data_IF_462987095197
#
_entry.id   IF_462987095197
#
_cell.length_a   1.000
_cell.length_b   1.000
_cell.length_c   1.000
_cell.angle_alpha   90.00
_cell.angle_beta   90.00
_cell.angle_gamma   90.00
#
_symmetry.space_group_name_H-M   'P 1'
#
loop_
_entity.id
_entity.type
_entity.pdbx_description
1 polymer ?
#
# COMPACT_ATOMS: atom_id res chain seq x y z
N UNK A 1 9.88 -3.32 17.02
CA UNK A 1 9.93 -4.57 16.52
C UNK A 1 8.33 -4.29 15.53
N UNK A 2 8.83 -5.78 14.66
CA UNK A 2 7.77 -5.52 13.92
C UNK A 2 6.81 -6.17 14.37
N UNK A 3 5.47 -5.43 14.43
CA UNK A 3 4.24 -6.06 14.85
C UNK A 3 3.55 -7.50 14.39
N UNK A 4 3.68 -7.72 13.03
CA UNK A 4 3.61 -8.86 12.32
C UNK A 4 4.02 -10.02 13.19
N UNK A 5 5.65 -9.61 13.44
CA UNK A 5 6.16 -10.85 14.04
C UNK A 5 5.53 -10.58 15.52
N UNK A 6 5.56 -10.07 16.38
CA UNK A 6 4.31 -9.81 17.73
C UNK A 6 3.37 -10.85 17.47
N UNK A 7 2.30 -10.73 16.54
CA UNK A 7 1.08 -11.60 15.96
C UNK A 7 1.04 -13.24 15.36
N UNK A 8 2.65 -13.35 14.84
CA UNK A 8 3.35 -14.32 14.47
C UNK A 8 3.93 -14.89 15.66
N UNK A 9 4.22 -15.05 17.07
CA UNK A 9 4.80 -15.36 17.90
C UNK A 9 4.40 -16.50 18.68
N UNK A 10 2.81 -16.99 18.19
CA UNK A 10 2.42 -18.05 18.40
C UNK A 10 3.58 -19.32 17.73
N UNK A 11 4.75 -19.25 18.38
CA UNK A 11 5.33 -20.80 18.62
C UNK A 11 6.30 -20.54 19.28
N UNK A 12 7.39 -20.80 20.46
CA UNK A 12 8.31 -20.62 20.81
C UNK A 12 9.27 -21.97 20.32
N UNK A 13 10.62 -20.84 19.53
CA UNK A 13 11.34 -21.65 18.61
C UNK A 13 11.82 -22.18 19.75
N UNK A 14 12.59 -23.28 20.36
CA UNK A 14 13.05 -24.31 21.05
C UNK A 14 14.60 -23.45 21.04
N UNK A 15 14.94 -23.14 22.60
CA UNK A 15 16.02 -22.46 22.95
C UNK A 15 17.28 -23.31 22.34
N UNK A 16 17.91 -22.43 21.08
CA UNK A 16 19.11 -22.50 20.07
C UNK A 16 20.49 -22.25 21.37
N UNK A 17 21.33 -23.11 21.61
CA UNK A 17 22.08 -21.95 22.85
C UNK A 17 23.35 -21.11 21.85
N UNK A 18 23.32 -20.35 22.36
CA UNK A 18 24.66 -19.25 22.02
C UNK A 18 25.88 -20.17 22.49
N UNK A 19 26.14 -20.37 21.19
CA UNK A 19 27.81 -20.78 21.17
C UNK A 19 28.40 -19.67 20.80
N UNK A 20 29.07 -19.09 22.14
CA UNK A 20 30.30 -17.78 21.60
C UNK A 20 31.42 -18.94 20.84
N UNK A 21 31.53 -18.02 20.10
CA UNK A 21 32.95 -17.68 19.06
C UNK A 21 33.53 -16.02 18.59
N UNK A 22 33.93 -15.81 20.02
CA UNK A 22 34.62 -14.32 19.35
C UNK A 22 36.46 -15.14 19.03
N UNK A 23 36.78 -14.54 17.65
CA UNK A 23 38.20 -13.87 18.16
C UNK A 23 38.38 -13.81 16.52
N UNK A 24 39.09 -12.86 16.10
CA UNK A 24 39.74 -12.18 15.02
C UNK A 24 40.84 -13.36 14.55
N UNK A 25 40.77 -13.27 12.97
CA UNK A 25 41.84 -13.56 12.28
C UNK A 25 41.98 -12.37 11.04
N UNK A 26 42.94 -11.57 11.11
CA UNK A 26 43.47 -10.51 10.32
C UNK A 26 44.14 -11.67 8.93
N UNK A 27 43.47 -11.94 7.90
CA UNK A 27 44.53 -11.98 6.57
C UNK A 27 44.87 -10.87 5.72
N UNK A 28 45.89 -10.70 5.34
CA UNK A 28 46.12 -9.34 4.49
C UNK A 28 45.57 -9.61 3.24
N UNK A 29 45.11 -8.78 2.88
CA UNK A 29 44.44 -8.24 1.72
C UNK A 29 45.76 -8.20 -0.11
N UNK A 30 44.91 -8.94 -0.46
CA UNK A 30 45.72 -9.35 -2.23
C UNK A 30 44.99 -8.62 -2.84
N UNK A 31 45.17 -7.58 -3.99
CA UNK A 31 44.35 -7.54 -5.15
C UNK A 31 44.61 -8.65 -6.52
N UNK A 32 42.88 -9.33 -6.38
CA UNK A 32 42.89 -9.80 -7.80
C UNK A 32 42.36 -8.63 -8.28
N UNK A 33 43.33 -8.71 -9.66
CA UNK A 33 42.92 -7.66 -11.01
C UNK A 33 41.65 -9.20 -11.60
N UNK A 34 40.44 -8.72 -11.24
CA UNK A 34 39.13 -9.38 -11.96
C UNK A 34 38.64 -8.26 -13.17
N UNK A 35 39.12 -8.64 -14.28
CA UNK A 35 38.45 -8.22 -15.37
C UNK A 35 37.32 -7.67 -15.10
N UNK A 36 36.95 -5.92 -15.04
CA UNK A 36 35.36 -5.71 -14.93
C UNK A 36 34.62 -5.98 -16.20
N UNK A 37 34.14 -7.22 -16.10
CA UNK A 37 33.04 -7.77 -17.32
C UNK A 37 32.20 -6.43 -17.37
N UNK A 38 32.10 -5.72 -18.67
CA UNK A 38 31.08 -4.65 -18.34
C UNK A 38 29.85 -5.46 -18.34
N UNK A 39 29.19 -5.23 -17.67
CA UNK A 39 27.27 -5.37 -17.45
C UNK A 39 26.87 -4.12 -18.31
N UNK A 40 26.72 -4.85 -19.34
CA UNK A 40 25.79 -3.78 -20.27
C UNK A 40 24.53 -4.03 -19.25
N UNK A 41 23.91 -3.05 -18.79
CA UNK A 41 22.54 -2.66 -18.06
C UNK A 41 21.73 -3.41 -19.19
N UNK A 42 21.16 -4.16 -19.42
CA UNK A 42 19.58 -4.08 -20.22
C UNK A 42 18.72 -2.89 -19.75
N UNK A 43 18.33 -2.16 -20.66
CA UNK A 43 17.35 -1.08 -20.45
C UNK A 43 15.94 -1.78 -20.01
N UNK A 44 15.42 -2.36 -18.76
CA UNK A 44 13.99 -2.85 -18.71
C UNK A 44 13.02 -1.35 -18.68
N UNK A 45 12.30 -0.94 -19.41
CA UNK A 45 11.36 0.03 -19.82
C UNK A 45 10.32 -0.91 -18.90
N UNK A 46 10.05 0.27 -17.53
CA UNK A 46 8.56 0.03 -16.90
C UNK A 46 7.45 0.47 -17.54
N UNK A 47 6.85 -0.21 -17.51
CA UNK A 47 5.21 0.56 -17.79
C UNK A 47 4.23 0.47 -17.02
N UNK A 48 3.49 1.35 -16.62
CA UNK A 48 2.25 1.75 -15.72
C UNK A 48 0.89 0.92 -17.02
N UNK A 49 0.35 -0.46 -15.79
CA UNK A 49 -0.71 -0.35 -16.79
C UNK A 49 -2.24 -0.17 -15.72
N UNK A 50 -3.00 -0.11 -16.37
CA UNK A 50 -4.22 -0.11 -15.62
C UNK A 50 -5.25 -0.90 -16.00
N UNK A 51 -5.54 -1.41 -14.77
CA UNK A 51 -6.54 -2.76 -15.74
C UNK A 51 -8.04 -2.87 -13.95
N UNK A 52 -9.00 -3.02 -14.94
CA UNK A 52 -10.00 -3.53 -14.33
C UNK A 52 -9.73 -4.07 -12.77
N UNK A 53 -10.43 -4.16 -11.44
CA UNK A 53 -9.72 -4.91 -10.12
C UNK A 53 -11.11 -5.46 -10.13
N UNK A 54 -11.23 -6.63 -9.20
CA UNK A 54 -12.50 -7.36 -9.11
C UNK A 54 -12.99 -6.74 -8.05
N UNK A 55 -14.81 -6.17 -8.00
CA UNK A 55 -15.31 -5.72 -6.79
C UNK A 55 -16.62 -6.65 -6.34
N UNK A 56 -16.48 -6.62 -5.12
CA UNK A 56 -18.12 -7.81 -4.70
C UNK A 56 -19.15 -7.46 -4.56
N UNK A 57 -19.70 -6.03 -5.18
CA UNK A 57 -20.96 -5.15 -5.82
C UNK A 57 -20.68 -4.92 -7.02
N UNK A 58 -19.95 -5.25 -7.69
CA UNK A 58 -19.68 -4.10 -8.97
C UNK A 58 -19.42 -2.96 -9.55
N UNK A 59 -19.09 -2.38 -8.05
CA UNK A 59 -18.53 -1.06 -7.44
C UNK A 59 -17.45 -0.84 -8.96
N UNK A 60 -17.52 0.11 -9.79
CA UNK A 60 -16.01 0.27 -10.79
C UNK A 60 -14.50 0.41 -9.77
N UNK A 61 -13.66 -0.10 -9.68
CA UNK A 61 -12.16 -0.12 -9.36
C UNK A 61 -11.28 -0.47 -10.28
N UNK A 62 -10.50 0.68 -9.86
CA UNK A 62 -9.24 0.66 -11.37
C UNK A 62 -8.08 0.48 -10.97
N UNK A 63 -7.14 -0.10 -10.90
CA UNK A 63 -6.02 -0.91 -10.04
C UNK A 63 -4.48 -0.19 -11.41
N UNK A 64 -3.66 0.78 -10.98
CA UNK A 64 -3.04 0.91 -11.36
C UNK A 64 -1.33 0.18 -10.81
N UNK A 65 -0.56 -0.73 -11.81
CA UNK A 65 0.41 -1.41 -11.54
C UNK A 65 1.99 -0.98 -12.58
N UNK A 66 2.78 -1.54 -11.58
CA UNK A 66 4.06 -1.82 -12.83
C UNK A 66 4.37 -2.96 -13.21
N UNK A 67 4.41 -3.02 -15.03
CA UNK A 67 4.64 -3.94 -15.52
C UNK A 67 6.16 -3.79 -16.30
N UNK A 68 7.50 -4.99 -15.76
CA UNK A 68 8.75 -4.96 -16.95
C UNK A 68 7.93 -5.16 -18.38
N UNK A 69 8.52 -3.96 -19.23
CA UNK A 69 8.19 -4.25 -20.70
C UNK A 69 10.03 -4.54 -20.74
N UNK A 70 10.20 -5.84 -21.43
CA UNK A 70 11.45 -6.48 -21.86
C UNK A 70 11.52 -6.12 -22.83
N UNK A 71 12.43 -5.06 -23.14
CA UNK A 71 12.87 -4.99 -24.89
C UNK A 71 13.39 -6.55 -25.16
N UNK A 72 12.70 -6.96 -26.03
CA UNK A 72 13.26 -8.15 -26.68
C UNK A 72 14.49 -8.39 -27.59
N UNK A 73 15.70 -9.23 -26.65
CA UNK A 73 16.63 -9.87 -27.14
C UNK A 73 17.36 -10.84 -26.54
N UNK A 74 17.26 -11.96 -26.89
CA UNK A 74 17.65 -13.09 -26.63
C UNK A 74 17.45 -14.13 -25.64
N UNK A 75 16.64 -14.72 -25.31
CA UNK A 75 16.50 -15.77 -24.74
C UNK A 75 17.74 -16.32 -23.35
N UNK A 76 17.75 -15.74 -22.01
CA UNK A 76 18.34 -16.36 -21.27
C UNK A 76 17.61 -17.04 -20.08
N UNK A 77 17.12 -18.06 -19.33
CA UNK A 77 16.56 -18.29 -18.56
C UNK A 77 17.20 -17.67 -17.38
N UNK A 78 16.90 -16.55 -17.26
CA UNK A 78 16.70 -16.09 -15.29
C UNK A 78 14.98 -16.99 -15.13
N UNK A 79 15.33 -17.77 -13.93
CA UNK A 79 13.83 -18.04 -13.69
C UNK A 79 13.30 -16.42 -13.28
N UNK A 80 12.49 -16.46 -14.31
CA UNK A 80 11.87 -15.21 -13.68
C UNK A 80 11.23 -15.61 -12.32
N UNK A 81 11.40 -14.79 -11.24
CA UNK A 81 11.07 -14.72 -10.00
C UNK A 81 9.55 -14.40 -9.87
N UNK A 82 9.23 -15.57 -9.25
CA UNK A 82 7.63 -15.69 -9.04
C UNK A 82 7.12 -14.10 -9.07
N UNK A 83 6.10 -13.43 -10.08
CA UNK A 83 5.75 -12.48 -9.35
C UNK A 83 5.40 -11.92 -7.79
N UNK A 84 6.31 -11.28 -7.17
CA UNK A 84 5.56 -11.59 -5.31
C UNK A 84 4.30 -10.66 -5.91
N UNK A 85 3.68 -10.47 -4.81
CA UNK A 85 2.09 -10.14 -5.16
C UNK A 85 2.32 -8.49 -4.47
N UNK A 86 1.47 -7.89 -5.58
CA UNK A 86 1.83 -6.42 -5.43
C UNK A 86 1.30 -5.99 -3.90
N UNK A 87 1.66 -5.09 -3.12
CA UNK A 87 1.07 -4.58 -2.08
C UNK A 87 -0.02 -3.09 -2.25
N UNK A 88 -1.46 -4.17 -1.88
CA UNK A 88 -2.38 -3.35 -2.56
C UNK A 88 -2.92 -2.02 -1.27
N UNK A 89 -2.84 -0.54 -2.19
CA UNK A 89 -3.33 0.79 -1.64
C UNK A 89 -4.69 0.82 -2.30
N UNK A 90 -5.55 1.60 -1.16
CA UNK A 90 -6.72 1.56 -1.84
C UNK A 90 -7.23 3.21 -1.76
N UNK A 91 -7.62 3.97 -2.74
CA UNK A 91 -8.17 5.47 -2.84
C UNK A 91 -9.43 5.32 -3.41
N UNK A 92 -10.12 6.18 -2.56
CA UNK A 92 -12.12 6.45 -3.21
C UNK A 92 -12.30 7.50 -3.73
N UNK A 93 -12.73 7.76 -4.93
CA UNK A 93 -13.51 8.82 -5.16
C UNK A 93 -14.52 8.67 -4.74
N UNK A 94 -15.02 9.85 -3.61
CA UNK A 94 -16.16 9.92 -3.12
C UNK A 94 -17.22 10.94 -3.45
N UNK A 95 -16.69 11.59 -4.58
CA UNK A 95 -16.86 12.84 -5.36
C UNK A 95 -18.39 12.81 -5.79
N UNK A 96 -19.57 13.26 -5.82
CA UNK A 96 -20.86 13.19 -6.43
C UNK A 96 -20.63 12.86 -7.78
N UNK A 97 -19.47 13.39 -8.75
CA UNK A 97 -19.17 13.61 -9.77
C UNK A 97 -18.02 12.34 -10.36
N UNK A 98 -17.90 11.37 -9.03
CA UNK A 98 -16.96 10.30 -9.91
C UNK A 98 -17.79 9.36 -11.08
N UNK A 99 -16.09 8.92 -11.74
CA UNK A 99 -17.02 8.28 -13.22
C UNK A 99 -15.64 7.40 -13.18
N UNK A 100 -16.25 5.77 -13.76
CA UNK A 100 -15.03 5.07 -14.19
C UNK A 100 -13.61 5.41 -14.85
N UNK A 101 -14.16 6.19 -16.04
CA UNK A 101 -13.03 6.57 -16.96
C UNK A 101 -12.09 7.93 -15.73
N UNK A 102 -12.46 8.51 -14.83
CA UNK A 102 -11.65 9.34 -14.09
C UNK A 102 -11.11 8.50 -13.00
N UNK A 103 -11.79 7.50 -12.38
CA UNK A 103 -10.99 6.49 -11.43
C UNK A 103 -9.75 5.79 -12.48
N UNK A 104 -9.71 5.52 -13.64
CA UNK A 104 -9.00 5.03 -14.36
C UNK A 104 -7.87 5.78 -14.61
N UNK A 105 -7.78 6.80 -14.75
CA UNK A 105 -6.82 8.24 -15.28
C UNK A 105 -6.30 8.70 -14.12
N UNK A 106 -6.94 8.88 -12.66
CA UNK A 106 -6.24 8.56 -11.48
C UNK A 106 -5.19 7.62 -11.12
N UNK A 107 -5.44 6.28 -11.26
CA UNK A 107 -4.63 5.12 -10.84
C UNK A 107 -3.75 5.60 -11.57
N UNK A 108 -3.55 5.45 -12.82
CA UNK A 108 -2.84 6.06 -13.64
C UNK A 108 -1.44 6.83 -12.89
N UNK A 109 -2.14 8.35 -12.54
CA UNK A 109 -1.31 9.43 -12.44
C UNK A 109 -1.24 9.00 -10.47
N UNK A 110 -1.85 8.68 -10.06
CA UNK A 110 -1.39 8.56 -8.58
C UNK A 110 -0.03 7.22 -8.50
N UNK A 111 0.11 6.15 -9.59
CA UNK A 111 0.94 4.98 -9.44
C UNK A 111 1.99 6.13 -10.58
N UNK A 112 2.19 6.67 -11.26
CA UNK A 112 3.42 7.73 -11.97
C UNK A 112 3.87 7.99 -10.89
N UNK A 113 3.12 9.16 -9.87
CA UNK A 113 3.47 9.69 -8.82
C UNK A 113 4.35 9.02 -8.04
N UNK A 114 3.91 7.62 -7.50
CA UNK A 114 4.81 6.89 -6.20
C UNK A 114 5.25 5.98 -6.79
N UNK A 115 5.61 6.03 -8.28
CA UNK A 115 6.67 5.05 -8.37
C UNK A 115 8.11 4.93 -7.66
N UNK A 116 8.47 6.00 -8.29
CA UNK A 116 10.18 6.10 -7.36
C UNK A 116 10.30 5.64 -5.99
N UNK A 117 9.49 6.20 -5.38
CA UNK A 117 9.58 5.88 -3.75
C UNK A 117 9.17 4.81 -3.18
N UNK A 118 7.74 4.07 -4.02
CA UNK A 118 7.75 2.90 -3.57
C UNK A 118 8.46 1.78 -4.20
N UNK A 119 8.87 1.57 -5.02
CA UNK A 119 10.01 0.98 -6.44
C UNK A 119 11.16 0.30 -5.16
N UNK A 120 11.83 1.11 -4.56
CA UNK A 120 12.98 0.62 -3.39
C UNK A 120 12.14 -0.39 -2.60
N UNK A 121 11.16 -0.20 -1.68
CA UNK A 121 10.21 -0.81 -1.21
C UNK A 121 9.76 -1.76 -1.38
N UNK A 122 9.47 -2.26 -2.40
CA UNK A 122 8.40 -3.21 -3.01
C UNK A 122 7.61 -2.94 -4.25
N UNK A 123 6.71 -4.05 -5.02
CA UNK A 123 5.80 -3.60 -5.93
C UNK A 123 4.64 -3.03 -5.12
N UNK A 124 3.79 -2.09 -5.95
CA UNK A 124 2.99 -1.41 -5.67
C UNK A 124 1.61 -1.71 -6.23
N UNK A 125 0.45 -1.52 -5.99
CA UNK A 125 -1.24 -1.43 -6.92
C UNK A 125 -1.54 -0.53 -6.34
N UNK A 126 -1.84 0.64 -7.02
CA UNK A 126 -2.97 1.77 -6.35
C UNK A 126 -4.15 1.27 -7.20
N UNK A 127 -4.88 1.42 -5.95
CA UNK A 127 -6.67 1.03 -6.31
C UNK A 127 -7.78 2.18 -5.98
N UNK A 128 -7.81 2.97 -7.70
CA UNK A 128 -8.80 3.75 -7.51
C UNK A 128 -10.58 2.93 -7.22
N UNK A 129 -11.06 3.56 -6.57
CA UNK A 129 -12.92 3.09 -6.20
C UNK A 129 -13.70 4.21 -6.62
N UNK A 130 -14.69 4.24 -7.66
CA UNK A 130 -15.38 5.04 -7.98
C UNK A 130 -16.53 4.94 -7.32
N UNK A 131 -16.39 5.38 -6.32
CA UNK A 131 -17.56 5.27 -5.01
C UNK A 131 -18.52 7.06 -4.90
N UNK A 132 -19.62 7.21 -5.70
CA UNK A 132 -20.05 8.54 -5.76
C UNK A 132 -20.59 8.74 -4.58
N UNK A 133 -20.04 9.81 -3.41
CA UNK A 133 -21.61 9.84 -2.18
C UNK A 133 -21.74 11.07 -2.22
N UNK A 134 -23.29 11.18 -1.68
CA UNK A 134 -23.89 12.69 -1.47
C UNK A 134 -23.47 13.32 -0.62
N UNK A 135 -23.12 14.69 -1.33
CA UNK A 135 -22.73 15.97 -0.87
C UNK A 135 -23.20 16.07 0.58
N UNK A 136 -24.18 15.96 0.85
CA UNK A 136 -24.91 16.48 2.47
C UNK A 136 -24.64 15.44 3.31
N UNK A 137 -23.66 14.57 3.11
CA UNK A 137 -23.73 13.44 4.02
C UNK A 137 -22.24 14.27 4.73
N UNK A 138 -22.13 13.90 5.86
CA UNK A 138 -20.87 14.10 6.61
C UNK A 138 -19.36 13.53 6.42
N UNK A 139 -18.31 13.72 6.47
CA UNK A 139 -16.99 12.95 6.39
C UNK A 139 -17.02 11.67 7.01
N UNK A 140 -17.54 11.71 8.16
CA UNK A 140 -17.98 10.77 9.15
C UNK A 140 -18.99 9.49 8.01
N UNK A 141 -19.87 9.97 7.86
CA UNK A 141 -20.84 9.02 7.45
C UNK A 141 -20.25 8.46 5.83
N UNK A 142 -19.45 9.21 5.19
CA UNK A 142 -18.93 8.92 4.19
C UNK A 142 -17.74 8.15 4.35
N UNK A 143 -16.99 7.84 4.95
CA UNK A 143 -15.94 7.36 5.63
C UNK A 143 -16.41 5.68 6.42
N UNK A 144 -17.02 6.02 7.00
CA UNK A 144 -18.41 4.83 7.55
C UNK A 144 -18.31 3.98 5.98
N UNK A 145 -19.20 4.57 5.03
CA UNK A 145 -19.91 3.62 3.86
C UNK A 145 -18.41 3.26 3.17
N UNK A 146 -17.35 4.07 3.21
CA UNK A 146 -16.22 3.17 2.51
C UNK A 146 -15.41 2.36 2.98
N UNK A 147 -15.42 2.65 5.07
CA UNK A 147 -14.62 1.04 5.34
C UNK A 147 -15.40 0.20 5.53
N UNK A 148 -17.00 0.22 5.03
CA UNK A 148 -17.89 -0.76 5.07
C UNK A 148 -17.21 -1.63 3.63
N UNK A 149 -17.62 -0.61 2.64
CA UNK A 149 -17.01 -1.29 1.58
C UNK A 149 -15.78 -2.22 1.26
N UNK A 150 -14.83 -1.55 1.82
CA UNK A 150 -13.50 -1.97 2.04
C UNK A 150 -13.16 -3.35 2.85
N UNK A 151 -14.21 -3.11 3.69
CA UNK A 151 -14.24 -4.79 4.55
C UNK A 151 -14.93 -5.58 3.76
N UNK A 152 -15.63 -5.42 2.89
CA UNK A 152 -16.36 -6.53 1.89
C UNK A 152 -15.30 -6.82 0.75
N UNK A 153 -14.90 -5.66 0.11
CA UNK A 153 -13.63 -5.97 -0.81
C UNK A 153 -12.78 -6.94 -0.44
N UNK A 154 -12.03 -6.26 1.05
CA UNK A 154 -11.09 -7.62 2.07
C UNK A 154 -11.33 -9.43 1.44
N UNK A 155 -12.70 -9.54 2.34
CA UNK A 155 -13.56 -11.07 2.36
C UNK A 155 -13.65 -11.37 0.79
N UNK A 156 -13.94 -10.99 0.35
CA UNK A 156 -14.41 -11.22 -0.95
C UNK A 156 -12.90 -11.57 -1.68
N UNK A 157 -12.25 -11.11 -1.92
CA UNK A 157 -10.91 -10.98 -2.35
C UNK A 157 -10.10 -12.18 -2.13
N UNK A 158 -10.45 -12.24 -0.43
CA UNK A 158 -9.26 -13.43 0.42
C UNK A 158 -10.11 -14.92 -0.18
N UNK A 159 -11.07 -14.80 -0.97
CA UNK A 159 -11.73 -15.92 -1.10
C UNK A 159 -11.79 -16.29 -2.63
N UNK A 160 -11.05 -15.46 -3.86
CA UNK A 160 -10.90 -16.18 -4.75
C UNK A 160 -10.38 -17.34 -4.83
N UNK A 161 -10.84 -18.19 -5.74
CA UNK A 161 -10.70 -19.51 -6.17
C UNK A 161 -9.17 -19.87 -6.55
N UNK A 162 -8.89 -18.95 -7.65
CA UNK A 162 -7.54 -18.84 -8.09
C UNK A 162 -6.54 -18.51 -6.61
N UNK A 163 -5.51 -19.36 -6.26
CA UNK A 163 -4.50 -18.45 -5.27
C UNK A 163 -3.72 -17.44 -5.61
N UNK A 164 -3.03 -17.63 -7.03
CA UNK A 164 -2.47 -16.67 -7.27
C UNK A 164 -3.19 -15.18 -7.74
N UNK A 165 -4.40 -14.92 -8.45
CA UNK A 165 -5.24 -14.31 -8.17
C UNK A 165 -5.72 -13.72 -6.95
N UNK A 166 -6.08 -14.53 -5.93
CA UNK A 166 -6.29 -13.80 -4.50
C UNK A 166 -5.13 -13.33 -3.75
N UNK A 167 -3.41 -13.83 -4.11
CA UNK A 167 -2.70 -13.39 -3.40
C UNK A 167 -2.10 -11.98 -4.23
N UNK A 168 -2.49 -11.99 -5.39
CA UNK A 168 -2.28 -10.83 -6.22
C UNK A 168 -3.57 -9.66 -5.94
N UNK A 169 -4.57 -9.69 -6.15
CA UNK A 169 -5.59 -9.00 -5.42
C UNK A 169 -5.96 -8.68 -3.88
N UNK A 170 -5.05 -9.42 -3.13
CA UNK A 170 -5.14 -9.00 -1.57
C UNK A 170 -5.45 -7.88 -1.33
N UNK A 171 -5.50 -7.26 0.04
CA UNK A 171 -5.74 -6.05 0.49
C UNK A 171 -5.18 -5.87 1.69
N UNK A 172 -3.70 -5.70 2.12
CA UNK A 172 -3.41 -5.80 3.42
C UNK A 172 -3.60 -5.34 4.50
N UNK A 173 -3.27 -4.98 5.76
CA UNK A 173 -2.98 -4.34 6.81
C UNK A 173 -1.93 -2.69 6.41
N UNK A 174 -2.29 -1.96 6.90
CA UNK A 174 -1.17 -1.00 7.50
C UNK A 174 -0.66 -1.70 8.73
N UNK A 175 0.52 -2.31 8.18
CA UNK A 175 1.82 -2.61 9.40
C UNK A 175 2.44 -1.56 9.52
N UNK A 176 2.67 -0.60 9.39
CA UNK A 176 3.76 0.45 9.59
C UNK A 176 3.02 1.77 10.48
N UNK A 177 1.43 1.71 10.52
CA UNK A 177 0.58 2.73 11.58
C UNK A 177 0.17 1.70 12.82
N UNK A 178 1.15 2.03 13.80
CA UNK A 178 1.33 1.00 15.48
C UNK A 178 -0.20 1.34 15.82
N UNK A 179 -1.06 2.85 15.85
CA UNK A 179 -2.10 2.81 16.44
C UNK A 179 -3.35 2.03 15.38
N UNK A 180 -3.24 1.95 14.51
CA UNK A 180 -4.72 1.20 13.16
C UNK A 180 -3.69 0.32 12.81
N UNK A 181 -4.80 -0.77 12.01
CA UNK A 181 -4.51 -1.55 11.44
C UNK A 181 -4.67 -1.72 9.95
N UNK A 182 -5.74 -0.93 9.73
CA UNK A 182 -6.28 -0.56 8.45
C UNK A 182 -6.40 1.29 7.98
N UNK A 183 -6.10 1.37 6.96
CA UNK A 183 -6.14 2.65 6.26
C UNK A 183 -6.24 2.94 4.59
N UNK A 184 -6.73 3.87 4.32
CA UNK A 184 -7.40 4.44 3.33
C UNK A 184 -7.56 5.61 2.88
N UNK A 185 -7.78 6.46 1.42
CA UNK A 185 -7.58 7.59 1.27
C UNK A 185 -8.89 7.62 0.79
N UNK A 186 -9.81 9.01 1.03
CA UNK A 186 -10.67 9.40 0.40
C UNK A 186 -11.06 11.00 -0.18
N UNK A 187 -10.86 11.02 -1.62
CA UNK A 187 -10.83 12.12 -2.75
C UNK A 187 -12.31 12.84 -2.02
N UNK A 188 -12.41 13.78 -1.22
CA UNK A 188 -13.68 14.36 -0.72
C UNK A 188 -13.95 15.69 -1.59
N UNK A 189 -12.70 16.09 -2.59
CA UNK A 189 -13.24 17.49 -3.19
C UNK A 189 -12.23 17.18 -4.44
N UNK A 190 -12.68 17.95 -5.72
CA UNK A 190 -11.76 17.86 -6.97
C UNK A 190 -11.76 19.16 -8.06
N UNK A 191 -11.13 19.45 -7.83
CA UNK A 191 -11.10 21.12 -8.66
C UNK A 191 -10.95 20.98 -9.89
N UNK A 192 -11.31 21.67 -11.02
CA UNK A 192 -11.26 21.20 -12.48
C UNK A 192 -9.42 21.09 -12.72
N UNK A 193 -8.51 21.45 -12.28
CA UNK A 193 -6.99 21.41 -12.06
C UNK A 193 -6.54 20.44 -11.49
N UNK A 194 -7.35 19.41 -10.66
CA UNK A 194 -6.68 18.02 -10.08
C UNK A 194 -5.59 18.04 -10.16
N UNK A 195 -5.13 17.05 -11.56
CA UNK A 195 -4.27 16.89 -12.48
C UNK A 195 -3.14 17.53 -11.82
N UNK A 196 -2.58 18.68 -11.77
CA UNK A 196 -1.53 19.54 -12.30
C UNK A 196 -1.13 19.75 -10.75
N UNK A 197 -2.13 18.68 -9.33
CA UNK A 197 -1.65 18.22 -7.82
C UNK A 197 -0.39 17.24 -7.42
N UNK A 198 -0.49 16.88 -9.00
CA UNK A 198 0.50 15.48 -8.91
C UNK A 198 2.07 15.81 -9.58
N UNK A 199 2.06 16.81 -10.39
CA UNK A 199 3.41 17.69 -10.31
C UNK A 199 3.94 18.64 -9.48
N UNK A 200 2.97 18.87 -8.40
CA UNK A 200 3.55 20.08 -7.44
C UNK A 200 4.79 19.41 -6.58
N UNK A 201 5.64 20.09 -6.07
CA UNK A 201 6.50 19.76 -5.24
C UNK A 201 6.07 19.82 -3.62
N UNK A 202 6.39 18.14 -3.22
CA UNK A 202 5.99 17.66 -2.10
C UNK A 202 6.42 17.84 -0.58
N UNK A 203 7.91 18.65 -0.53
CA UNK A 203 8.12 18.56 0.44
C UNK A 203 7.38 19.39 1.29
N UNK A 204 6.31 19.60 1.61
CA UNK A 204 5.57 20.28 2.08
C UNK A 204 4.36 19.38 2.43
N UNK A 205 3.65 18.97 3.59
CA UNK A 205 2.49 18.30 3.66
C UNK A 205 1.53 19.72 3.90
N UNK A 206 0.38 20.04 2.82
CA UNK A 206 -0.51 20.82 3.27
C UNK A 206 -1.73 20.00 3.84
N UNK A 207 -2.02 20.70 4.76
CA UNK A 207 -3.35 20.09 5.81
C UNK A 207 -4.18 20.91 5.15
N UNK A 208 -5.36 20.36 5.02
CA UNK A 208 -6.79 21.48 4.57
C UNK A 208 -7.51 21.41 5.48
N UNK A 209 -7.84 23.04 5.91
CA UNK A 209 -8.73 23.38 7.33
C UNK A 209 -9.90 24.32 6.20
N UNK A 210 -10.29 25.34 7.49
CA UNK A 210 -11.14 26.00 6.71
C UNK A 210 -10.55 27.34 6.06
N UNK A 211 -9.54 27.53 6.24
CA UNK A 211 -8.44 29.02 6.34
C UNK A 211 -7.65 27.98 4.67
N UNK A 212 -7.46 27.42 5.06
CA UNK A 212 -6.09 26.48 4.20
C UNK A 212 -6.82 25.72 3.26
N UNK A 213 -7.44 26.32 2.22
CA UNK A 213 -7.73 25.66 1.07
C UNK A 213 -7.38 25.25 -0.40
N UNK A 214 -6.74 23.91 -0.53
CA UNK A 214 -5.81 23.53 -2.37
C UNK A 214 -6.93 24.33 -2.98
N UNK A 215 -5.96 24.55 -4.04
CA UNK A 215 -6.39 24.89 -5.52
C UNK A 215 -6.73 23.86 -6.42
N UNK A 216 -6.13 22.23 -6.07
CA UNK A 216 -6.21 21.25 -6.40
C UNK A 216 -7.89 20.30 -6.19
N UNK A 217 -8.01 19.93 -5.06
CA UNK A 217 -8.77 19.69 -4.12
C UNK A 217 -8.39 19.27 -2.89
N UNK A 218 -9.29 17.92 -2.38
CA UNK A 218 -8.55 17.73 -1.06
C UNK A 218 -9.19 15.90 -0.88
N UNK A 219 -8.18 15.29 0.36
CA UNK A 219 -8.67 14.11 0.52
C UNK A 219 -8.12 14.26 2.09
N UNK A 220 -9.00 13.33 2.45
CA UNK A 220 -8.76 12.86 3.67
C UNK A 220 -8.01 10.95 3.88
N UNK A 221 -7.02 11.10 5.02
CA UNK A 221 -6.77 9.46 5.20
C UNK A 221 -7.91 9.33 6.42
N UNK A 222 -8.04 7.79 6.06
CA UNK A 222 -8.89 7.34 7.08
C UNK A 222 -8.26 5.47 7.88
N UNK A 223 -8.06 5.90 8.87
CA UNK A 223 -7.42 4.91 9.83
C UNK A 223 -8.62 4.05 10.55
N UNK A 224 -8.71 2.74 10.57
CA UNK A 224 -9.42 1.97 11.62
C UNK A 224 -9.45 0.79 11.55
N UNK A 225 -9.90 0.16 12.90
CA UNK A 225 -9.22 -0.82 13.67
C UNK A 225 -8.33 -0.79 14.45
N UNK A 226 -8.54 -0.54 15.54
CA UNK A 226 -7.50 0.24 16.46
C UNK A 226 -6.88 -0.94 16.88
N UNK A 227 -5.35 -0.75 17.65
CA UNK A 227 -4.81 -1.60 18.15
C UNK A 227 -4.66 -1.38 19.59
N UNK A 228 -5.27 -1.77 20.27
CA UNK A 228 -6.09 -1.46 21.90
C UNK A 228 -4.88 -1.59 22.61
N UNK A 229 -3.51 -2.86 22.59
CA UNK A 229 -2.64 -3.02 23.13
C UNK A 229 -1.50 -1.61 23.42
N UNK A 230 -1.76 -0.80 22.24
CA UNK A 230 -0.70 0.72 21.53
C UNK A 230 -1.41 1.49 22.92
N UNK A 231 -2.76 1.61 22.93
CA UNK A 231 -3.21 3.05 24.08
C UNK A 231 -3.23 2.11 25.31
N UNK A 232 -2.74 1.11 25.87
CA UNK A 232 -2.38 0.24 26.98
C UNK A 232 -1.26 0.22 27.38
N UNK A 233 -0.46 0.66 26.07
CA UNK A 233 1.19 0.60 26.35
C UNK A 233 1.52 2.06 26.35
N UNK A 234 0.66 3.00 26.28
CA UNK A 234 1.05 4.64 26.49
C UNK A 234 0.03 4.98 27.67
N UNK A 235 -0.90 4.26 28.51
CA UNK A 235 -1.71 4.95 29.45
C UNK A 235 -2.85 5.66 29.07
N UNK A 236 -2.98 5.91 27.96
CA UNK A 236 -3.72 6.50 26.98
C UNK A 236 -5.30 6.06 27.26
N UNK A 237 -6.06 6.73 27.41
CA UNK A 237 -7.74 6.46 27.10
C UNK A 237 -7.88 5.97 26.25
N UNK A 238 -8.52 5.13 25.70
CA UNK A 238 -9.11 4.36 24.59
C UNK A 238 -10.79 4.78 24.59
N UNK A 239 -11.19 6.09 23.39
CA UNK A 239 -12.62 6.58 23.14
C UNK A 239 -13.36 6.30 22.24
N UNK A 240 -14.47 6.29 22.12
CA UNK A 240 -14.95 5.93 20.97
C UNK A 240 -14.80 6.76 20.17
N UNK A 241 -14.26 7.93 19.98
CA UNK A 241 -14.04 8.89 18.88
C UNK A 241 -12.27 8.25 18.48
N UNK A 242 -11.74 7.46 18.99
CA UNK A 242 -10.64 6.71 18.28
C UNK A 242 -10.49 5.59 17.63
N UNK A 243 -12.23 5.07 17.52
CA UNK A 243 -12.17 4.11 16.62
C UNK A 243 -12.07 4.16 15.14
N UNK A 244 -12.08 5.31 14.69
CA UNK A 244 -11.59 6.46 13.57
C UNK A 244 -11.21 7.32 13.40
N UNK A 245 -9.32 7.20 12.86
CA UNK A 245 -8.31 8.35 12.88
C UNK A 245 -8.83 8.80 11.43
N UNK A 246 -9.34 9.89 11.35
CA UNK A 246 -9.29 11.10 10.26
C UNK A 246 -8.24 12.28 9.93
N UNK A 247 -7.88 12.64 9.18
CA UNK A 247 -7.23 13.74 8.74
C UNK A 247 -6.94 13.97 7.46
N UNK A 248 -7.05 15.24 7.27
CA UNK A 248 -7.29 16.08 6.21
C UNK A 248 -6.33 16.61 5.14
N UNK A 249 -6.10 16.71 3.98
CA UNK A 249 -4.63 17.55 3.32
C UNK A 249 -5.40 17.81 2.18
N UNK A 250 -4.27 18.92 1.52
CA UNK A 250 -4.60 19.13 0.36
C UNK A 250 -4.56 18.52 -0.99
N UNK A 251 -4.77 18.01 -2.46
CA UNK A 251 -4.12 16.99 -2.72
C UNK A 251 -2.75 16.77 -3.21
N UNK A 252 -2.50 18.22 -3.70
CA UNK A 252 -0.71 17.92 -3.52
C UNK A 252 -0.28 17.47 -2.91
N UNK A 253 -0.68 16.63 -1.78
CA UNK A 253 0.08 16.05 -0.16
C UNK A 253 -0.16 14.44 -0.71
N UNK A 254 -1.07 14.42 -2.11
CA UNK A 254 -1.37 12.54 -1.77
C UNK A 254 -0.31 11.51 -2.40
N UNK A 255 0.44 11.56 -2.79
CA UNK A 255 1.92 11.28 -3.22
C UNK A 255 2.58 10.90 -1.93
N UNK A 256 2.42 11.35 -1.05
CA UNK A 256 3.30 11.65 0.48
C UNK A 256 2.76 10.71 1.03
N UNK A 257 1.57 10.41 0.96
CA UNK A 257 0.57 9.75 1.73
C UNK A 257 0.44 8.52 1.28
N UNK A 258 0.44 7.86 -0.20
CA UNK A 258 0.73 6.86 -0.61
C UNK A 258 1.73 6.12 -0.56
N UNK A 259 3.20 6.87 0.20
CA UNK A 259 4.28 6.76 -0.28
C UNK A 259 4.65 6.89 1.17
N UNK A 260 5.76 6.89 1.61
CA UNK A 260 6.78 6.86 2.92
C UNK A 260 6.05 7.32 3.72
N UNK A 261 5.39 8.61 4.24
CA UNK A 261 4.10 8.69 5.23
C UNK A 261 3.14 8.59 5.53
N UNK A 262 2.20 7.71 4.51
CA UNK A 262 1.27 7.68 5.39
C UNK A 262 0.96 5.67 4.40
N UNK A 263 0.06 5.08 4.23
CA UNK A 263 -0.30 3.71 3.98
C UNK A 263 0.99 3.06 3.26
N UNK A 264 1.75 3.69 2.43
CA UNK A 264 2.77 3.33 1.32
C UNK A 264 3.59 2.87 2.25
N UNK A 265 3.75 3.28 3.81
CA UNK A 265 5.07 2.84 4.63
C UNK A 265 4.74 1.41 4.97
N UNK A 266 3.77 0.68 4.90
CA UNK A 266 3.67 -0.10 5.18
C UNK A 266 4.17 -1.30 4.46
N UNK A 267 4.78 -0.84 3.02
CA UNK A 267 5.21 -1.76 1.46
C UNK A 267 6.36 -2.50 2.22
N UNK A 268 7.20 -1.89 3.14
CA UNK A 268 8.56 -2.33 3.47
C UNK A 268 7.98 -3.85 4.47
N UNK A 269 7.37 -3.60 5.57
CA UNK A 269 6.81 -4.80 6.03
C UNK A 269 6.15 -5.66 5.72
N UNK A 270 5.02 -5.26 5.01
CA UNK A 270 4.70 -6.33 4.06
C UNK A 270 5.38 -7.53 2.98
N UNK A 271 6.58 -6.99 2.68
CA UNK A 271 7.09 -7.70 2.18
C UNK A 271 8.66 -8.34 3.08
N UNK A 272 8.61 -7.55 4.02
CA UNK A 272 9.67 -8.41 4.65
C UNK A 272 9.34 -9.24 5.70
N UNK A 273 8.18 -9.32 5.82
CA UNK A 273 7.43 -10.38 7.30
C UNK A 273 6.32 -11.03 6.81
N UNK A 274 5.47 -10.25 6.27
CA UNK A 274 4.09 -10.80 5.79
C UNK A 274 4.09 -12.06 4.91
N UNK A 275 4.45 -11.74 3.35
CA UNK A 275 4.91 -12.38 2.34
C UNK A 275 6.19 -13.65 2.30
N UNK A 276 7.42 -13.02 2.99
CA UNK A 276 8.34 -13.89 3.72
C UNK A 276 8.16 -15.08 4.52
N UNK A 277 7.29 -14.63 5.64
CA UNK A 277 7.11 -15.79 6.23
C UNK A 277 5.98 -16.63 6.54
N UNK A 278 5.19 -16.57 5.33
CA UNK A 278 4.31 -17.23 4.50
C UNK A 278 2.71 -16.82 5.13
N UNK A 279 2.85 -15.93 5.70
CA UNK A 279 1.82 -15.53 6.21
C UNK A 279 0.30 -14.72 5.39
N UNK A 280 0.43 -14.24 4.38
CA UNK A 280 -0.60 -14.36 3.59
C UNK A 280 -0.97 -15.73 2.56
N UNK A 281 -0.11 -16.21 2.50
CA UNK A 281 -0.86 -18.11 2.42
C UNK A 281 -1.35 -19.07 3.73
N UNK A 282 -1.00 -18.37 4.89
CA UNK A 282 -2.11 -18.57 5.98
C UNK A 282 -3.21 -17.97 6.47
N UNK A 283 -3.21 -16.65 5.99
CA UNK A 283 -4.54 -15.51 5.86
C UNK A 283 -5.46 -16.37 4.60
N UNK A 284 -4.88 -16.37 3.38
CA UNK A 284 -5.95 -17.05 2.24
C UNK A 284 -6.58 -18.26 2.81
N UNK A 285 -5.33 -19.34 3.24
CA UNK A 285 -6.14 -20.53 3.38
C UNK A 285 -7.14 -20.45 4.52
N UNK A 286 -7.04 -19.56 5.42
CA UNK A 286 -7.70 -19.22 7.14
C UNK A 286 -9.47 -18.78 6.18
N UNK A 287 -9.11 -18.02 5.42
CA UNK A 287 -10.24 -16.93 4.64
C UNK A 287 -11.07 -18.39 3.91
N UNK A 288 -10.40 -19.28 3.01
CA UNK A 288 -11.57 -20.24 2.39
C UNK A 288 -12.04 -21.40 2.90
N UNK A 289 -11.72 -21.87 4.73
CA UNK A 289 -12.34 -22.15 5.25
C UNK A 289 -13.67 -21.74 6.37
N UNK A 290 -13.62 -20.32 6.53
CA UNK A 290 -15.11 -19.98 6.97
C UNK A 290 -16.00 -19.38 6.36
#
# INVERSE_FOLDING_TARGET
MCRVCERLSYDPLPDVPLENEDDNDYLPYRPYDVPVRSIRKQLITIQIVVTPAPSHDGTPIFAAREKPRIAQRGDWDYPSPQPKPPFGMTVYDITPTATPTRAAKMAHALSRRTRYRNTERGRDRIEVVCFPLPSHLTCQERAKACISHHGHEVRNRAVIDNIDDAKFWFLPEDFSNEWYSRGIILIDRLEDTWEDAFDCDERVIQYEDENTRSPFGSFATVYWLPREATWEYYEEEFRPEDRVHMQKYGLESIGRMLGREGIGNSIRGFYEHFTSDGVLDRELAVARTR
#
